data_IF_168909014700
#
_entry.id   IF_168909014700
#
_cell.length_a   1.000
_cell.length_b   1.000
_cell.length_c   1.000
_cell.angle_alpha   90.00
_cell.angle_beta   90.00
_cell.angle_gamma   90.00
#
_symmetry.space_group_name_H-M   'P 1'
#
loop_
_entity.id
_entity.type
_entity.pdbx_description
1 polymer ?
#
# COMPACT_ATOMS: atom_id res chain seq x y z
N UNK A 1 8.23 2.50 -0.23
CA UNK A 1 7.46 3.54 -1.20
C UNK A 1 8.69 4.35 -1.66
N UNK A 2 9.07 4.66 -2.57
CA UNK A 2 10.14 5.88 -2.66
C UNK A 2 10.45 6.82 -2.12
N UNK A 3 11.38 7.56 -1.36
CA UNK A 3 11.19 8.61 -0.38
C UNK A 3 11.75 9.88 -0.85
N UNK A 4 12.93 9.26 -1.71
CA UNK A 4 13.08 10.55 -2.82
C UNK A 4 13.44 10.58 -3.97
N UNK A 5 12.57 10.91 -5.21
CA UNK A 5 12.71 10.11 -6.28
C UNK A 5 13.10 12.02 -7.15
N UNK A 6 13.88 12.30 -7.63
CA UNK A 6 14.13 13.46 -8.31
C UNK A 6 13.64 13.55 -10.05
N UNK A 7 13.00 14.24 -10.48
CA UNK A 7 12.57 14.13 -11.94
C UNK A 7 13.16 14.98 -12.66
N UNK A 8 13.55 14.71 -13.76
CA UNK A 8 14.55 15.57 -14.33
C UNK A 8 13.45 16.19 -15.70
N UNK A 9 13.16 16.77 -15.95
CA UNK A 9 12.10 17.56 -16.97
C UNK A 9 13.41 18.33 -17.74
N UNK A 10 12.78 17.94 -19.14
CA UNK A 10 13.05 18.58 -20.40
C UNK A 10 12.55 20.16 -20.69
N UNK A 11 12.66 20.79 -21.93
CA UNK A 11 13.21 22.18 -21.71
C UNK A 11 11.51 22.34 -22.19
N UNK A 12 10.76 21.46 -22.23
CA UNK A 12 9.77 21.34 -22.94
C UNK A 12 8.48 21.43 -21.24
N UNK A 13 9.07 20.97 -20.39
CA UNK A 13 8.72 20.95 -18.74
C UNK A 13 8.39 19.52 -18.83
N UNK A 14 8.11 18.72 -19.66
CA UNK A 14 8.35 17.08 -19.36
C UNK A 14 8.65 16.22 -18.97
N UNK A 15 8.28 15.36 -17.87
CA UNK A 15 9.22 14.45 -16.99
C UNK A 15 10.08 13.56 -17.91
N UNK A 16 10.88 13.15 -18.00
CA UNK A 16 12.08 12.05 -18.97
C UNK A 16 12.62 11.33 -18.28
N UNK A 17 13.08 11.64 -16.73
CA UNK A 17 14.29 10.86 -16.51
C UNK A 17 13.91 11.37 -14.98
N UNK A 18 13.70 10.41 -13.76
CA UNK A 18 13.84 10.17 -12.87
C UNK A 18 15.02 9.71 -12.29
N UNK A 19 16.03 10.20 -11.33
CA UNK A 19 17.15 9.39 -10.65
C UNK A 19 16.51 9.09 -9.08
N UNK A 20 16.90 8.07 -8.93
CA UNK A 20 16.38 7.69 -7.65
C UNK A 20 17.84 7.20 -7.07
N UNK A 21 17.77 6.92 -5.21
CA UNK A 21 19.11 6.42 -4.88
C UNK A 21 19.02 4.86 -5.57
N UNK A 22 20.13 4.41 -5.82
CA UNK A 22 20.70 3.04 -6.50
C UNK A 22 20.68 1.94 -5.15
N UNK A 23 20.00 2.17 -3.79
CA UNK A 23 19.24 1.14 -3.21
C UNK A 23 18.12 1.09 -3.12
N UNK A 24 17.56 2.48 -3.26
CA UNK A 24 16.20 2.40 -3.87
C UNK A 24 15.83 1.55 -4.99
N UNK A 25 16.64 1.86 -6.14
CA UNK A 25 16.26 0.97 -7.21
C UNK A 25 16.83 -0.67 -6.98
N UNK A 26 17.97 -1.01 -6.53
CA UNK A 26 18.01 -3.04 -6.13
C UNK A 26 16.55 -3.12 -5.76
N UNK A 27 15.95 -2.39 -4.64
CA UNK A 27 14.73 -3.13 -4.02
C UNK A 27 13.28 -3.02 -4.41
N UNK A 28 13.63 -1.69 -5.61
CA UNK A 28 12.36 -1.97 -6.39
C UNK A 28 12.56 -2.87 -7.49
N UNK A 29 13.62 -3.35 -8.45
CA UNK A 29 13.72 -4.34 -9.07
C UNK A 29 13.80 -5.66 -8.40
N UNK A 30 14.29 -5.87 -7.30
CA UNK A 30 14.24 -7.16 -6.29
C UNK A 30 12.56 -7.48 -6.28
N UNK A 31 12.04 -6.61 -5.62
CA UNK A 31 10.74 -6.78 -5.68
C UNK A 31 9.38 -6.99 -7.01
N UNK A 32 10.24 -6.34 -8.12
CA UNK A 32 9.12 -6.55 -9.28
C UNK A 32 9.98 -7.62 -10.17
N UNK A 33 10.89 -7.90 -9.67
CA UNK A 33 11.88 -9.56 -10.32
C UNK A 33 10.95 -10.98 -9.88
N UNK A 34 10.37 -10.76 -9.06
CA UNK A 34 9.34 -12.06 -8.82
C UNK A 34 7.89 -11.94 -8.45
N UNK A 35 7.44 -12.41 -9.53
CA UNK A 35 5.60 -12.54 -8.86
C UNK A 35 5.16 -13.03 -7.55
N UNK A 36 6.12 -14.07 -7.12
CA UNK A 36 5.85 -14.42 -5.91
C UNK A 36 6.07 -13.28 -4.61
N UNK A 37 7.07 -12.35 -4.68
CA UNK A 37 7.68 -11.41 -4.03
C UNK A 37 6.62 -10.62 -4.06
N UNK A 38 6.12 -10.18 -5.39
CA UNK A 38 4.86 -9.00 -5.63
C UNK A 38 3.73 -9.51 -4.92
N UNK A 39 2.92 -10.80 -4.54
CA UNK A 39 1.94 -11.24 -4.27
C UNK A 39 2.04 -11.35 -2.55
N UNK A 40 3.74 -11.51 -2.51
CA UNK A 40 3.55 -11.97 -1.33
C UNK A 40 3.55 -10.01 0.22
N UNK A 41 4.44 -9.30 -0.77
CA UNK A 41 3.97 -7.76 -0.30
C UNK A 41 2.58 -7.16 -0.81
N UNK A 42 1.46 -7.68 -1.89
CA UNK A 42 0.41 -7.29 -1.82
C UNK A 42 -0.23 -7.86 -0.71
N UNK A 43 -0.30 -8.99 -0.42
CA UNK A 43 -1.19 -9.85 0.83
C UNK A 43 -0.35 -8.93 2.22
N UNK A 44 0.46 -8.54 2.76
CA UNK A 44 1.07 -8.01 3.76
C UNK A 44 0.30 -6.61 3.77
N UNK A 45 0.41 -5.82 2.38
CA UNK A 45 0.00 -4.32 2.42
C UNK A 45 -1.82 -4.70 2.77
N UNK A 46 -2.25 -5.75 1.94
CA UNK A 46 -3.98 -6.14 2.60
C UNK A 46 -3.93 -6.43 4.14
N UNK A 47 -3.05 -7.06 4.29
CA UNK A 47 -3.20 -7.30 6.24
C UNK A 47 -3.18 -6.30 6.87
N UNK A 48 -1.97 -5.39 6.52
CA UNK A 48 -1.76 -4.09 7.01
C UNK A 48 -3.23 -3.20 7.20
N UNK A 49 -3.88 -3.22 5.84
CA UNK A 49 -4.72 -1.98 6.10
C UNK A 49 -5.90 -2.97 6.64
N UNK A 50 -5.87 -4.05 6.59
CA UNK A 50 -7.64 -4.35 7.19
C UNK A 50 -7.38 -4.64 8.55
N UNK A 51 -6.12 -4.80 9.45
CA UNK A 51 -5.95 -4.41 10.67
C UNK A 51 -6.34 -3.11 10.88
N UNK A 52 -5.86 -1.70 10.33
CA UNK A 52 -6.41 -0.67 10.58
C UNK A 52 -7.80 -0.07 10.15
N UNK A 53 -8.34 -1.41 9.52
CA UNK A 53 -9.20 -0.68 9.86
C UNK A 53 -10.41 -1.25 10.90
N UNK A 54 -10.54 -0.18 11.16
CA UNK A 54 -11.29 -0.73 12.83
C UNK A 54 -13.03 -1.27 12.55
N UNK A 55 -12.97 -2.39 12.53
CA UNK A 55 -14.19 -2.78 12.17
C UNK A 55 -15.01 -2.93 14.06
N UNK A 56 -15.90 -1.94 13.71
CA UNK A 56 -16.80 -1.47 14.44
C UNK A 56 -17.23 -3.01 15.41
N UNK A 57 -16.68 -3.85 16.73
CA UNK A 57 -17.03 -4.82 16.79
C UNK A 57 -18.47 -4.92 17.72
N UNK A 58 -19.68 -4.96 17.34
CA UNK A 58 -21.01 -4.81 18.17
C UNK A 58 -21.01 -6.00 18.63
N UNK A 59 -21.70 -5.73 20.06
CA UNK A 59 -21.97 -7.21 21.04
C UNK A 59 -23.71 -7.21 20.09
N UNK A 60 -23.53 -8.94 21.31
CA UNK A 60 -24.88 -9.55 20.23
C UNK A 60 -26.29 -8.67 21.09
N UNK A 61 -25.79 -7.57 22.19
CA UNK A 61 -27.00 -6.61 23.00
C UNK A 61 -27.09 -5.90 21.69
N UNK A 62 -26.05 -5.45 21.62
CA UNK A 62 -25.90 -3.93 20.37
C UNK A 62 -26.46 -4.29 19.14
N UNK A 63 -26.66 -5.63 18.43
CA UNK A 63 -27.32 -5.85 17.33
C UNK A 63 -29.24 -6.37 17.65
N UNK A 64 -29.07 -6.96 18.80
CA UNK A 64 -30.39 -7.64 19.46
C UNK A 64 -31.44 -6.22 18.90
N UNK A 65 -30.85 -4.91 19.95
CA UNK A 65 -31.65 -3.57 20.18
C UNK A 65 -31.39 -2.84 19.03
N UNK A 66 -30.71 -3.29 17.94
CA UNK A 66 -30.79 -2.27 17.11
C UNK A 66 -31.96 -3.22 15.67
N UNK A 67 -32.20 -4.28 15.59
CA UNK A 67 -32.82 -4.82 15.01
C UNK A 67 -34.44 -5.31 15.51
N UNK A 68 -34.72 -4.29 16.68
CA UNK A 68 -35.87 -4.82 17.66
C UNK A 68 -36.20 -6.38 18.10
N UNK A 69 -35.34 -6.94 18.50
CA UNK A 69 -35.49 -8.28 19.23
C UNK A 69 -34.63 -7.45 20.38
N UNK A 70 -35.80 -7.62 21.65
CA UNK A 70 -35.47 -7.60 23.16
C UNK A 70 -34.58 -8.66 23.48
#
# INVERSE_FOLDING_TARGET
>A
MLEAVQILKDSQGEARFAVLDFQEYLSVKNLLSSTEQLEDYLDYLHIQQVKRRTVKKWSLAEVKQELGFE
#
